data_IF_898283717801
#
_entry.id   IF_898283717801
#
_cell.length_a   1.000
_cell.length_b   1.000
_cell.length_c   1.000
_cell.angle_alpha   90.00
_cell.angle_beta   90.00
_cell.angle_gamma   90.00
#
_symmetry.space_group_name_H-M   'P 1'
#
loop_
_entity.id
_entity.type
_entity.pdbx_description
1 polymer ?
#
# COMPACT_ATOMS: atom_id res chain seq x y z
N UNK A 1 0.76 -3.79 -1.20
CA UNK A 1 1.23 -3.93 -0.46
C UNK A 1 1.37 -2.63 0.38
N UNK A 2 1.35 -3.29 1.96
CA UNK A 2 1.17 -2.16 2.95
C UNK A 2 2.41 -2.32 3.94
N UNK A 3 2.82 -1.38 4.13
CA UNK A 3 4.13 -0.65 5.22
C UNK A 3 3.77 0.01 6.36
N UNK A 4 3.47 -0.60 7.68
CA UNK A 4 3.20 0.32 8.67
C UNK A 4 4.00 1.45 8.86
N UNK A 5 5.36 1.46 8.67
CA UNK A 5 6.58 2.64 8.79
C UNK A 5 6.44 3.34 7.30
N UNK A 6 7.78 3.97 7.10
CA UNK A 6 8.08 4.49 5.78
C UNK A 6 9.44 3.96 5.26
N UNK A 7 9.44 2.72 4.60
CA UNK A 7 10.83 1.98 4.45
C UNK A 7 11.52 2.82 3.83
N UNK A 8 11.32 3.87 2.61
CA UNK A 8 11.91 4.60 2.03
C UNK A 8 13.28 5.05 2.63
N UNK A 9 12.60 5.92 3.63
CA UNK A 9 13.90 6.07 4.81
C UNK A 9 14.82 5.78 5.31
N UNK A 10 14.75 4.11 5.03
CA UNK A 10 15.10 3.00 6.11
C UNK A 10 16.17 1.85 5.82
N UNK A 11 15.95 2.16 4.57
CA UNK A 11 16.48 0.92 3.84
C UNK A 11 16.35 0.91 2.34
N UNK A 12 16.37 -0.25 1.49
CA UNK A 12 16.49 -0.69 0.25
C UNK A 12 14.89 -0.74 -0.17
N UNK A 13 14.44 -0.52 -1.65
CA UNK A 13 13.14 -0.48 -1.59
C UNK A 13 12.54 -1.98 -1.81
N UNK A 14 11.36 -1.93 -1.71
CA UNK A 14 11.04 -3.78 -1.31
C UNK A 14 10.51 -4.28 -2.75
N UNK A 15 11.38 -5.51 -2.81
CA UNK A 15 11.27 -6.30 -3.82
C UNK A 15 9.35 -6.61 -3.90
N UNK A 16 8.36 -6.94 -2.76
CA UNK A 16 7.66 -6.98 -3.55
C UNK A 16 6.43 -5.96 -4.05
N UNK A 17 7.20 -4.75 -3.79
CA UNK A 17 6.53 -3.80 -4.23
C UNK A 17 6.89 -3.75 -6.12
N UNK A 18 7.33 -4.19 -6.38
CA UNK A 18 7.44 -4.53 -8.07
C UNK A 18 6.38 -5.11 -8.48
N UNK A 19 5.87 -6.30 -7.83
CA UNK A 19 4.92 -6.90 -8.26
C UNK A 19 3.33 -6.47 -7.68
N UNK A 20 3.02 -5.93 -6.96
CA UNK A 20 2.17 -5.14 -6.18
C UNK A 20 1.33 -4.41 -7.19
N UNK A 21 -0.13 -4.23 -7.06
CA UNK A 21 -0.91 -3.52 -7.90
C UNK A 21 -0.60 -1.84 -7.20
N UNK A 22 0.32 -1.49 -6.17
CA UNK A 22 0.27 -0.47 -5.34
C UNK A 22 0.41 -0.67 -3.86
N UNK A 23 1.14 -0.03 -3.61
CA UNK A 23 2.14 0.33 -2.10
C UNK A 23 0.99 1.26 -1.61
N UNK A 24 0.99 1.62 -0.43
CA UNK A 24 0.75 2.32 0.87
C UNK A 24 2.01 2.20 1.73
N UNK A 25 2.77 3.30 2.43
CA UNK A 25 3.83 3.43 3.41
C UNK A 25 3.51 4.60 4.24
N UNK A 26 3.69 4.33 5.81
CA UNK A 26 3.78 5.57 6.46
C UNK A 26 3.13 6.00 7.02
N UNK A 27 1.65 5.32 6.79
CA UNK A 27 0.63 5.93 7.60
C UNK A 27 0.24 5.30 9.22
N UNK A 28 0.99 4.43 9.70
CA UNK A 28 1.25 3.58 10.76
C UNK A 28 -0.02 2.66 10.35
N UNK A 29 -1.00 2.14 11.59
CA UNK A 29 -2.47 1.48 11.48
C UNK A 29 -3.22 2.03 10.32
N UNK A 30 -3.18 3.09 10.37
CA UNK A 30 -4.35 3.57 9.56
C UNK A 30 -4.15 2.94 7.68
N UNK A 31 -2.80 3.07 7.77
CA UNK A 31 -2.75 2.80 5.90
C UNK A 31 -3.60 1.29 5.92
N UNK A 32 -3.93 0.98 6.89
CA UNK A 32 -4.62 -0.93 6.04
C UNK A 32 -6.36 -0.38 5.76
N UNK A 33 -6.56 0.85 6.69
CA UNK A 33 -8.27 1.13 5.93
C UNK A 33 -8.03 2.00 4.79
N UNK A 34 -6.68 2.81 4.64
CA UNK A 34 -6.54 3.26 2.86
C UNK A 34 -6.65 2.43 1.61
N UNK A 35 -5.68 1.11 2.27
CA UNK A 35 -5.36 0.15 1.14
C UNK A 35 -6.69 -0.66 0.79
N UNK A 36 -7.43 -0.96 1.85
CA UNK A 36 -9.09 -1.95 1.87
C UNK A 36 -9.95 -0.76 0.82
N UNK A 37 -9.80 0.68 1.21
CA UNK A 37 -10.81 1.72 0.50
C UNK A 37 -10.26 2.09 -0.57
N UNK A 38 -9.07 2.03 -1.39
CA UNK A 38 -8.40 1.88 -2.77
C UNK A 38 -8.82 0.32 -3.59
N UNK A 39 -9.02 -0.66 -2.71
CA UNK A 39 -9.21 -1.27 -3.61
C UNK A 39 -10.60 -1.83 -3.58
N UNK A 40 -11.61 -1.52 -2.69
CA UNK A 40 -13.07 -1.10 -2.77
C UNK A 40 -13.21 -0.52 -4.02
N UNK A 41 -12.71 0.51 -4.36
CA UNK A 41 -12.57 1.78 -5.26
C UNK A 41 -12.17 1.19 -6.72
N UNK A 42 -11.25 0.50 -6.59
CA UNK A 42 -10.86 -0.18 -8.02
C UNK A 42 -11.77 -1.54 -8.27
N UNK A 43 -12.51 -2.23 -7.44
CA UNK A 43 -13.00 -3.25 -7.72
C UNK A 43 -14.54 -2.60 -8.35
N UNK A 44 -15.31 -1.36 -7.80
CA UNK A 44 -15.99 -1.00 -8.36
C UNK A 44 -16.02 0.39 -9.45
N UNK A 45 -14.81 0.37 -10.03
CA UNK A 45 -14.61 0.62 -10.88
C UNK A 45 -14.55 -0.18 -12.13
N UNK A 46 -14.31 -1.42 -12.25
CA UNK A 46 -13.99 -2.37 -12.56
C UNK A 46 -15.40 -3.20 -13.47
N UNK A 47 -16.83 -2.49 -12.67
CA UNK A 47 -17.97 -2.85 -13.21
C UNK A 47 -18.90 -2.06 -13.99
#
# INVERSE_FOLDING_TARGET
EVHISNPIRRGPASQTAAVSQGVVAGFGVAGYALALRGLKDLLAAKK
#
